data_IF_588517193495
#
_entry.id   IF_588517193495
#
_cell.length_a   1.000
_cell.length_b   1.000
_cell.length_c   1.000
_cell.angle_alpha   90.00
_cell.angle_beta   90.00
_cell.angle_gamma   90.00
#
_symmetry.space_group_name_H-M   'P 1'
#
loop_
_entity.id
_entity.type
_entity.pdbx_description
1 polymer ?
#
# COMPACT_ATOMS: atom_id res chain seq x y z
N UNK A 1 -10.28 49.73 -29.74
CA UNK A 1 -10.09 49.57 -28.69
C UNK A 1 -8.92 48.17 -28.63
N UNK A 2 -7.96 48.13 -28.45
CA UNK A 2 -6.87 47.00 -28.72
C UNK A 2 -6.35 46.52 -26.91
N UNK A 3 -6.94 45.36 -26.91
CA UNK A 3 -6.52 44.65 -25.94
C UNK A 3 -5.22 44.08 -25.87
N UNK A 4 -4.01 44.91 -25.70
CA UNK A 4 -2.88 43.99 -25.43
C UNK A 4 -2.89 43.05 -24.00
N UNK A 5 -2.71 42.11 -24.23
CA UNK A 5 -2.65 41.18 -23.50
C UNK A 5 -1.04 40.77 -22.84
N UNK A 6 -0.57 41.85 -22.24
CA UNK A 6 0.61 42.08 -21.53
C UNK A 6 0.34 42.06 -19.92
N UNK A 7 0.45 40.40 -19.83
CA UNK A 7 1.12 40.02 -18.70
C UNK A 7 0.85 38.57 -18.49
N UNK A 8 1.51 37.42 -19.36
CA UNK A 8 1.94 36.46 -18.88
C UNK A 8 3.30 36.38 -18.17
N UNK A 9 3.94 37.03 -17.53
CA UNK A 9 4.73 37.05 -16.39
C UNK A 9 4.73 35.66 -15.64
N UNK A 10 5.68 34.91 -15.69
CA UNK A 10 5.89 34.08 -14.62
C UNK A 10 4.86 33.01 -14.63
N UNK A 11 4.83 32.16 -15.55
CA UNK A 11 4.71 30.59 -14.93
C UNK A 11 5.83 30.28 -14.95
N UNK A 12 6.52 30.50 -13.91
CA UNK A 12 7.99 29.87 -13.26
C UNK A 12 7.49 28.42 -12.31
N UNK A 13 8.02 27.46 -13.66
CA UNK A 13 8.10 26.22 -12.90
C UNK A 13 7.62 25.60 -11.54
N UNK A 14 6.26 25.66 -11.56
CA UNK A 14 5.31 24.85 -10.60
C UNK A 14 5.11 23.20 -11.16
N UNK A 15 6.70 22.45 -11.58
CA UNK A 15 7.10 21.42 -11.33
C UNK A 15 7.30 21.05 -10.22
N UNK A 16 6.90 21.62 -8.98
CA UNK A 16 7.00 21.38 -7.46
C UNK A 16 5.90 19.90 -7.92
N UNK A 17 6.58 19.24 -7.87
CA UNK A 17 5.45 18.13 -7.52
C UNK A 17 4.41 18.01 -6.81
N UNK A 18 3.50 18.42 -7.68
CA UNK A 18 1.35 18.71 -7.27
C UNK A 18 1.00 17.45 -6.33
N UNK A 19 1.90 17.45 -5.22
CA UNK A 19 1.45 16.71 -3.88
C UNK A 19 0.37 16.99 -3.42
N UNK A 20 -0.56 17.99 -4.47
CA UNK A 20 -1.87 18.67 -4.08
C UNK A 20 -2.93 17.08 -3.97
N UNK A 21 -2.71 15.96 -2.88
CA UNK A 21 -3.69 15.16 -2.64
C UNK A 21 -2.95 15.12 -1.04
N UNK A 22 -3.33 16.21 -0.26
CA UNK A 22 -3.22 15.24 0.92
C UNK A 22 -3.65 14.10 1.82
N UNK A 23 -3.24 13.44 0.73
CA UNK A 23 -2.79 11.90 2.20
C UNK A 23 -2.17 12.56 3.18
N UNK A 24 -2.50 11.65 4.24
CA UNK A 24 -1.34 12.16 5.37
C UNK A 24 -0.23 11.81 5.17
N UNK A 25 0.81 12.34 4.90
CA UNK A 25 2.11 12.00 4.61
C UNK A 25 2.46 11.51 6.07
N UNK A 26 3.31 10.16 5.88
CA UNK A 26 3.37 9.14 6.49
C UNK A 26 4.91 9.62 7.13
N UNK A 27 5.19 10.48 8.54
CA UNK A 27 5.97 10.68 9.33
C UNK A 27 7.09 9.54 10.22
N UNK A 28 8.30 9.08 10.57
CA UNK A 28 9.11 8.10 10.81
C UNK A 28 10.57 8.86 11.61
N UNK A 29 11.01 7.61 12.55
CA UNK A 29 12.15 8.39 13.25
C UNK A 29 13.16 6.93 12.78
N UNK A 30 14.35 7.77 12.26
CA UNK A 30 15.52 6.78 12.04
C UNK A 30 16.71 6.65 13.55
N UNK A 31 16.29 5.76 14.16
CA UNK A 31 17.40 5.76 15.20
C UNK A 31 18.00 4.59 15.60
N UNK A 32 18.84 4.34 16.58
CA UNK A 32 19.86 3.14 16.71
C UNK A 32 19.20 2.10 15.95
N UNK A 33 18.51 1.74 16.72
CA UNK A 33 17.59 0.55 16.93
C UNK A 33 17.18 -0.13 15.36
N UNK A 34 16.48 1.11 14.29
CA UNK A 34 16.36 0.58 12.90
C UNK A 34 17.78 0.48 12.15
N UNK A 35 18.81 1.50 12.49
CA UNK A 35 20.26 1.15 11.78
C UNK A 35 20.46 -0.25 12.07
N UNK A 36 20.23 -0.50 13.69
CA UNK A 36 20.94 -1.69 13.50
C UNK A 36 20.34 -2.83 13.04
N UNK A 37 19.11 -2.89 12.64
CA UNK A 37 18.08 -3.80 11.92
C UNK A 37 18.76 -3.46 10.38
N UNK A 38 18.68 -1.79 9.56
CA UNK A 38 18.80 -2.25 8.93
C UNK A 38 20.58 -2.70 8.12
N UNK A 39 21.42 -2.60 8.98
CA UNK A 39 22.50 -3.12 9.01
C UNK A 39 22.82 -4.75 9.09
N UNK A 40 22.09 -5.66 9.47
CA UNK A 40 21.95 -7.10 9.71
C UNK A 40 21.02 -7.08 8.39
N UNK A 41 20.24 -6.90 8.11
CA UNK A 41 19.63 -7.21 6.60
C UNK A 41 20.45 -6.20 5.54
N UNK A 42 21.42 -5.77 5.56
CA UNK A 42 22.38 -5.24 4.46
C UNK A 42 21.51 -4.80 3.72
N UNK A 43 20.26 -3.77 3.96
CA UNK A 43 19.33 -3.17 2.99
C UNK A 43 20.52 -1.51 2.82
N UNK A 44 20.41 -2.05 1.48
CA UNK A 44 20.86 -0.71 0.85
C UNK A 44 19.94 0.83 0.77
N UNK A 45 20.80 1.98 1.29
CA UNK A 45 20.40 3.05 1.25
C UNK A 45 20.70 4.17 0.16
N UNK A 46 20.87 5.12 -0.73
CA UNK A 46 20.87 5.32 -1.96
C UNK A 46 20.71 7.33 -1.74
N UNK A 47 21.95 7.60 -0.96
CA UNK A 47 21.82 9.26 -1.14
C UNK A 47 21.15 9.82 -2.26
N UNK A 48 20.22 10.92 -2.31
CA UNK A 48 19.69 11.26 -3.74
C UNK A 48 20.45 12.98 -3.74
N UNK A 49 21.19 13.38 -5.22
CA UNK A 49 20.98 14.33 -5.25
C UNK A 49 20.78 14.89 -6.38
N UNK A 50 20.17 16.70 -6.30
CA UNK A 50 19.98 17.23 -7.06
C UNK A 50 20.70 18.11 -8.11
N UNK A 51 19.91 17.87 -9.47
CA UNK A 51 21.04 18.33 -10.59
C UNK A 51 19.80 19.58 -11.64
N UNK A 52 19.84 20.60 -11.32
CA UNK A 52 19.04 21.65 -12.60
C UNK A 52 19.50 21.06 -13.85
N UNK A 53 18.80 20.72 -14.38
CA UNK A 53 19.24 20.43 -16.01
C UNK A 53 17.57 21.36 -16.79
N UNK A 54 18.23 21.32 -18.46
CA UNK A 54 17.55 21.99 -18.58
C UNK A 54 17.01 21.09 -19.80
N UNK A 55 15.55 21.61 -20.36
CA UNK A 55 14.57 20.66 -21.18
C UNK A 55 13.81 21.20 -22.15
N UNK A 56 13.60 20.72 -22.58
CA UNK A 56 12.24 21.14 -23.70
C UNK A 56 10.82 20.87 -23.95
N UNK A 57 10.01 21.47 -22.69
CA UNK A 57 8.69 21.31 -22.50
C UNK A 57 8.03 20.59 -23.71
N UNK A 58 6.90 19.80 -23.14
CA UNK A 58 6.18 19.66 -24.11
C UNK A 58 5.27 20.64 -23.60
N UNK A 59 4.02 21.30 -24.57
CA UNK A 59 3.16 22.42 -24.57
C UNK A 59 2.04 21.58 -25.11
N UNK A 60 0.63 21.97 -25.15
CA UNK A 60 -0.57 22.13 -26.08
C UNK A 60 -0.16 22.88 -26.88
N UNK A 61 -0.49 21.85 -28.49
CA UNK A 61 -0.03 22.60 -29.67
C UNK A 61 -1.18 21.38 -30.34
N UNK A 62 -0.76 22.09 -31.97
CA UNK A 62 -1.63 21.43 -32.70
C UNK A 62 -0.39 19.93 -33.34
N UNK A 63 -0.88 19.33 -33.58
CA UNK A 63 -0.10 17.73 -34.30
C UNK A 63 -0.67 17.44 -35.18
N UNK A 64 0.31 17.13 -36.15
CA UNK A 64 -0.55 16.28 -37.64
C UNK A 64 -1.69 14.89 -37.09
N UNK A 65 -2.93 14.73 -37.45
CA UNK A 65 -3.35 13.54 -37.72
C UNK A 65 -2.75 12.54 -38.18
N UNK A 66 -3.05 11.32 -37.76
CA UNK A 66 -1.90 10.08 -37.99
C UNK A 66 -2.54 10.20 -39.47
N UNK A 67 -3.64 9.93 -40.10
CA UNK A 67 -3.98 10.04 -41.75
C UNK A 67 -2.66 11.37 -41.86
N UNK A 68 -2.83 12.30 -42.00
CA UNK A 68 -1.87 13.33 -42.45
C UNK A 68 -0.77 13.59 -42.64
N UNK A 69 -0.05 13.02 -41.25
CA UNK A 69 1.04 12.50 -40.76
C UNK A 69 1.66 11.09 -42.13
N UNK A 70 0.79 10.34 -42.13
CA UNK A 70 1.05 9.17 -43.69
C UNK A 70 1.00 9.85 -44.92
N UNK A 71 0.15 11.41 -45.11
CA UNK A 71 0.79 11.85 -45.96
C UNK A 71 1.40 12.71 -46.23
N UNK A 72 2.34 13.39 -45.28
CA UNK A 72 3.32 14.04 -45.22
C UNK A 72 4.51 13.30 -45.25
N UNK A 73 5.13 12.11 -44.78
CA UNK A 73 6.06 10.82 -44.81
C UNK A 73 5.89 10.95 -46.61
N UNK A 74 5.14 10.58 -47.08
CA UNK A 74 4.59 9.92 -48.83
C UNK A 74 5.19 11.19 -49.46
N UNK A 75 4.52 12.28 -49.29
CA UNK A 75 4.94 13.46 -49.99
C UNK A 75 6.63 13.70 -49.77
N UNK A 76 6.94 13.43 -48.81
CA UNK A 76 8.20 13.68 -48.53
C UNK A 76 9.49 12.91 -49.43
N UNK A 77 8.65 11.43 -49.27
CA UNK A 77 9.60 10.45 -50.39
C UNK A 77 9.48 10.56 -52.45
N UNK A 78 8.35 11.05 -52.46
CA UNK A 78 8.04 11.82 -53.68
C UNK A 78 8.17 12.87 -54.02
N UNK A 79 9.03 13.57 -53.32
CA UNK A 79 9.78 15.22 -53.43
C UNK A 79 11.07 14.77 -53.87
N UNK A 80 11.46 14.01 -52.48
CA UNK A 80 13.18 12.94 -52.92
C UNK A 80 13.34 13.21 -54.41
N UNK A 81 12.62 11.85 -54.90
CA UNK A 81 12.61 11.06 -55.84
C UNK A 81 12.42 11.99 -57.25
N UNK A 82 11.14 13.28 -56.54
CA UNK A 82 10.87 14.25 -58.01
C UNK A 82 12.36 15.15 -58.34
N UNK A 83 13.01 15.39 -57.47
CA UNK A 83 14.23 16.70 -57.28
C UNK A 83 15.28 16.05 -57.94
N UNK A 84 15.30 14.68 -57.54
CA UNK A 84 16.68 13.55 -57.74
C UNK A 84 16.12 14.01 -59.68
N UNK A 85 15.33 13.04 -59.99
CA UNK A 85 15.05 12.97 -61.00
C UNK A 85 14.90 14.12 -62.01
N UNK A 86 14.49 15.70 -61.51
CA UNK A 86 14.67 16.59 -62.24
C UNK A 86 16.15 17.25 -62.16
N UNK A 87 16.70 17.13 -61.60
CA UNK A 87 18.58 16.98 -61.52
C UNK A 87 19.04 16.47 -62.42
N UNK A 88 18.63 15.16 -62.75
CA UNK A 88 19.00 14.13 -63.82
C UNK A 88 19.54 14.81 -65.03
N UNK A 89 20.73 14.57 -65.76
CA UNK A 89 21.61 15.13 -66.76
C UNK A 89 20.61 13.81 -68.36
N UNK A 90 20.45 12.79 -67.84
CA UNK A 90 20.19 11.75 -68.88
C UNK A 90 18.23 11.79 -68.46
N UNK A 91 17.62 12.59 -68.42
CA UNK A 91 15.91 12.20 -68.97
C UNK A 91 15.69 11.39 -70.01
N UNK A 92 15.02 10.16 -69.28
CA UNK A 92 14.68 9.62 -70.89
C UNK A 92 13.08 9.98 -71.34
N UNK A 93 12.88 10.57 -72.60
CA UNK A 93 11.94 11.03 -73.47
C UNK A 93 10.43 9.93 -73.34
N UNK A 94 11.26 8.92 -72.81
CA UNK A 94 9.87 7.67 -73.26
C UNK A 94 9.31 6.62 -72.54
N UNK A 95 9.55 7.66 -70.95
CA UNK A 95 8.97 7.23 -69.86
C UNK A 95 9.37 7.98 -68.45
N UNK A 96 7.77 8.75 -68.06
CA UNK A 96 7.57 9.21 -67.06
C UNK A 96 7.49 8.39 -65.87
N UNK A 97 8.54 8.79 -64.71
CA UNK A 97 8.13 7.69 -63.50
C UNK A 97 7.09 8.34 -62.83
N UNK A 98 6.33 7.45 -62.00
CA UNK A 98 5.12 7.82 -61.34
C UNK A 98 5.13 9.09 -60.26
N UNK A 99 6.53 8.43 -60.02
CA UNK A 99 6.66 10.67 -58.56
C UNK A 99 6.86 11.42 -59.75
N UNK A 100 7.03 11.84 -61.14
CA UNK A 100 7.14 13.03 -61.48
C UNK A 100 5.62 13.71 -62.10
N UNK A 101 4.62 12.53 -61.88
CA UNK A 101 3.08 12.95 -61.87
C UNK A 101 2.54 13.49 -60.65
N UNK A 102 3.06 12.29 -59.71
CA UNK A 102 2.26 12.24 -58.29
C UNK A 102 2.22 13.16 -57.17
N UNK A 103 4.10 13.66 -57.16
CA UNK A 103 4.59 14.83 -56.45
C UNK A 103 3.85 16.04 -56.41
N UNK A 104 3.32 16.33 -57.78
CA UNK A 104 2.58 17.87 -58.28
C UNK A 104 1.30 17.41 -57.70
N UNK A 105 0.71 16.12 -57.89
CA UNK A 105 -0.46 15.93 -57.57
C UNK A 105 -1.12 16.18 -55.94
N UNK A 106 0.05 15.09 -55.74
CA UNK A 106 0.03 15.80 -53.62
C UNK A 106 0.46 17.08 -52.98
N UNK A 107 0.81 18.17 -54.19
CA UNK A 107 0.62 19.60 -53.55
C UNK A 107 -0.66 19.83 -53.79
N UNK A 108 -1.62 19.30 -54.81
CA UNK A 108 -2.75 19.99 -55.05
C UNK A 108 -3.41 19.30 -53.66
N UNK A 109 -3.65 18.10 -53.65
CA UNK A 109 -3.97 17.39 -52.69
C UNK A 109 -4.42 18.17 -51.47
N UNK A 110 -3.04 18.83 -50.75
CA UNK A 110 -2.63 19.40 -49.41
C UNK A 110 -3.17 20.30 -49.36
N UNK A 111 -3.63 21.13 -50.31
CA UNK A 111 -4.66 22.14 -50.18
C UNK A 111 -5.83 22.05 -50.19
N UNK A 112 -6.42 20.55 -50.62
CA UNK A 112 -7.63 20.26 -50.43
C UNK A 112 -7.76 19.49 -48.43
N UNK A 113 -7.41 19.71 -48.06
CA UNK A 113 -7.28 19.00 -46.62
C UNK A 113 -7.38 20.20 -45.65
N UNK A 114 -8.79 20.20 -44.62
CA UNK A 114 -8.68 21.35 -43.61
C UNK A 114 -7.90 21.30 -42.74
N UNK A 115 -8.24 21.88 -41.44
CA UNK A 115 -7.74 22.30 -40.59
C UNK A 115 -7.65 21.20 -39.46
N UNK A 116 -8.80 20.70 -39.60
CA UNK A 116 -9.19 19.95 -38.32
C UNK A 116 -8.81 18.39 -39.14
N UNK A 117 -8.42 18.25 -39.88
CA UNK A 117 -7.79 16.84 -41.12
C UNK A 117 -6.21 16.97 -40.55
N UNK A 118 -5.60 18.32 -40.98
CA UNK A 118 -4.38 18.18 -40.74
C UNK A 118 -4.10 17.80 -39.53
N UNK A 119 -4.40 18.53 -38.25
CA UNK A 119 -4.18 18.93 -37.13
C UNK A 119 -5.19 18.37 -36.38
N UNK A 120 -4.87 17.91 -34.72
CA UNK A 120 -5.43 17.83 -33.85
C UNK A 120 -4.64 18.55 -32.36
N UNK A 121 -5.39 18.35 -31.48
CA UNK A 121 -4.51 18.88 -30.22
C UNK A 121 -3.76 18.39 -29.45
N UNK A 122 -2.76 18.48 -29.58
CA UNK A 122 -1.79 17.48 -28.94
C UNK A 122 -0.26 18.18 -27.53
N UNK A 123 0.73 17.09 -27.83
CA UNK A 123 1.88 17.92 -27.31
C UNK A 123 2.80 18.03 -28.28
N UNK A 124 3.43 18.77 -28.14
CA UNK A 124 4.54 19.57 -29.01
C UNK A 124 5.36 19.88 -28.15
N UNK A 125 6.70 19.55 -28.28
CA UNK A 125 7.76 19.85 -28.34
C UNK A 125 8.28 21.76 -28.22
N UNK A 126 8.38 22.40 -26.91
CA UNK A 126 8.35 23.70 -27.59
C UNK A 126 9.78 24.23 -27.96
N UNK A 127 10.10 25.70 -28.21
CA UNK A 127 11.35 25.97 -28.20
C UNK A 127 11.64 26.78 -27.47
N UNK A 128 11.13 26.98 -26.50
CA UNK A 128 11.66 27.63 -25.16
C UNK A 128 12.55 26.35 -24.18
N UNK A 129 13.25 26.62 -23.45
CA UNK A 129 14.34 26.00 -22.69
C UNK A 129 13.98 26.90 -21.37
N UNK A 130 13.25 25.33 -20.79
CA UNK A 130 12.65 25.39 -19.09
C UNK A 130 14.02 24.62 -18.66
N UNK A 131 14.14 25.11 -17.28
CA UNK A 131 15.04 24.53 -16.24
C UNK A 131 13.71 23.93 -15.15
N UNK A 132 14.77 22.52 -14.51
CA UNK A 132 13.84 21.59 -13.69
C UNK A 132 15.20 21.20 -12.95
N UNK A 133 14.73 20.65 -11.65
CA UNK A 133 15.39 19.75 -10.96
C UNK A 133 15.10 18.57 -10.91
N UNK A 134 16.40 17.68 -11.13
CA UNK A 134 16.23 16.45 -11.69
C UNK A 134 16.88 15.88 -10.35
N UNK A 135 16.18 14.79 -9.81
CA UNK A 135 16.47 13.64 -8.43
C UNK A 135 17.41 12.94 -9.26
N UNK A 136 18.53 12.79 -9.07
CA UNK A 136 19.29 11.83 -9.05
C UNK A 136 20.10 10.62 -8.16
N UNK A 137 20.10 9.54 -8.72
CA UNK A 137 20.57 8.51 -7.78
C UNK A 137 22.29 7.80 -8.59
N UNK A 138 23.10 7.50 -7.49
CA UNK A 138 24.25 6.63 -8.07
C UNK A 138 24.19 5.15 -7.46
N UNK A 139 23.83 4.20 -8.38
CA UNK A 139 23.34 2.86 -7.91
C UNK A 139 24.84 2.37 -7.42
N UNK A 140 25.85 2.82 -7.45
CA UNK A 140 27.53 2.15 -7.67
C UNK A 140 27.39 2.82 -5.85
N UNK A 141 27.12 3.87 -5.76
CA UNK A 141 27.19 4.74 -4.53
C UNK A 141 26.30 4.52 -2.99
N UNK A 142 26.14 3.43 -2.48
CA UNK A 142 25.32 3.20 -1.23
C UNK A 142 25.68 4.01 -0.50
N UNK A 143 24.83 4.54 0.81
CA UNK A 143 25.11 5.39 2.04
C UNK A 143 26.40 4.02 2.89
N UNK A 144 27.41 4.66 2.60
CA UNK A 144 28.28 3.47 3.96
C UNK A 144 28.04 3.91 4.90
N UNK A 145 27.93 5.20 5.51
CA UNK A 145 26.99 5.15 7.08
C UNK A 145 26.01 5.44 7.34
N UNK A 146 25.41 4.22 7.77
CA UNK A 146 24.23 4.20 7.98
C UNK A 146 23.84 5.03 9.03
N UNK A 147 24.73 5.44 9.94
CA UNK A 147 24.46 6.10 11.26
C UNK A 147 24.15 7.83 10.75
N UNK A 148 24.76 8.20 9.63
CA UNK A 148 24.16 9.60 9.09
C UNK A 148 22.48 9.60 8.56
N UNK A 149 21.65 8.62 8.43
CA UNK A 149 20.58 8.38 8.66
C UNK A 149 19.81 8.54 10.00
N UNK A 150 20.31 8.79 10.85
CA UNK A 150 19.73 9.15 12.27
C UNK A 150 18.70 10.35 12.35
N UNK A 151 17.51 10.62 12.39
CA UNK A 151 16.62 11.52 12.78
C UNK A 151 15.04 11.15 12.59
N UNK A 152 14.66 12.49 11.77
CA UNK A 152 13.00 12.29 12.01
C UNK A 152 12.73 12.53 9.82
N UNK A 153 11.83 11.92 9.43
CA UNK A 153 11.44 11.85 8.06
C UNK A 153 10.50 11.61 7.69
N UNK A 154 9.68 11.98 6.88
CA UNK A 154 9.06 11.86 5.97
C UNK A 154 9.06 10.80 4.24
N UNK A 155 7.77 10.19 4.35
CA UNK A 155 7.57 9.79 3.06
C UNK A 155 7.06 10.88 2.28
N UNK A 156 7.96 10.91 1.09
CA UNK A 156 7.65 11.84 0.05
C UNK A 156 6.81 10.83 -1.11
N UNK A 157 7.02 9.49 -1.65
CA UNK A 157 6.52 9.00 -2.40
C UNK A 157 7.09 6.78 -2.40
N UNK A 158 6.60 6.02 -2.88
CA UNK A 158 6.79 4.83 -2.50
C UNK A 158 6.40 4.32 -3.97
N UNK A 159 6.50 4.55 -4.99
CA UNK A 159 5.88 4.37 -6.08
C UNK A 159 7.48 4.73 -7.28
N UNK A 160 8.76 5.00 -6.63
CA UNK A 160 9.62 5.92 -7.56
C UNK A 160 10.23 5.09 -8.45
N UNK A 161 11.04 5.31 -9.56
CA UNK A 161 11.38 4.29 -10.44
C UNK A 161 12.67 5.12 -10.62
N UNK A 162 13.62 4.18 -11.26
CA UNK A 162 14.91 4.77 -12.01
C UNK A 162 14.83 4.97 -13.15
N UNK A 163 15.62 5.87 -14.36
CA UNK A 163 15.47 5.84 -15.81
C UNK A 163 16.49 4.91 -16.01
N UNK A 164 16.88 3.82 -17.01
CA UNK A 164 17.87 3.30 -17.33
C UNK A 164 18.79 4.35 -18.27
N UNK A 165 18.10 4.38 -18.83
CA UNK A 165 18.92 5.56 -20.17
C UNK A 165 17.81 7.03 -20.53
N UNK A 166 18.52 7.62 -21.12
CA UNK A 166 17.93 9.01 -21.77
C UNK A 166 16.99 9.03 -22.56
N UNK A 167 15.63 10.02 -21.52
CA UNK A 167 14.60 9.55 -22.65
C UNK A 167 14.34 10.83 -22.87
N UNK A 168 14.09 11.41 -24.58
CA UNK A 168 14.55 12.79 -25.03
C UNK A 168 13.40 13.47 -24.58
N UNK A 169 13.73 14.92 -23.88
CA UNK A 169 12.79 15.90 -23.22
C UNK A 169 11.99 15.59 -22.13
N UNK A 170 12.33 14.19 -21.44
CA UNK A 170 11.41 13.51 -19.89
C UNK A 170 12.00 13.47 -19.08
N UNK A 171 13.17 12.31 -19.38
CA UNK A 171 13.98 11.84 -18.37
C UNK A 171 15.32 11.46 -18.54
N UNK A 172 16.45 11.81 -17.25
CA UNK A 172 17.71 11.89 -17.74
C UNK A 172 17.97 10.23 -16.89
N UNK A 173 19.20 9.81 -17.53
CA UNK A 173 19.58 8.27 -17.04
C UNK A 173 19.96 8.65 -15.52
N UNK A 174 19.84 7.38 -14.61
CA UNK A 174 19.87 7.86 -13.54
C UNK A 174 18.85 8.59 -12.76
N UNK A 175 17.52 9.31 -13.57
CA UNK A 175 16.79 10.14 -13.11
C UNK A 175 16.03 9.05 -12.02
N UNK A 176 15.59 9.83 -11.11
CA UNK A 176 14.33 8.99 -9.91
C UNK A 176 13.12 9.81 -10.31
N UNK A 177 12.01 9.16 -10.64
CA UNK A 177 10.85 9.52 -10.93
C UNK A 177 9.38 8.79 -10.73
N UNK A 178 8.50 8.60 -10.27
CA UNK A 178 7.19 8.38 -10.43
C UNK A 178 6.37 8.43 -11.31
N UNK A 179 6.48 9.04 -12.88
CA UNK A 179 6.14 9.01 -13.85
C UNK A 179 6.51 8.30 -14.63
N UNK A 180 7.73 7.85 -14.70
CA UNK A 180 8.35 6.91 -15.00
C UNK A 180 7.62 5.64 -15.27
N UNK A 181 6.93 5.15 -14.23
CA UNK A 181 6.01 4.05 -14.52
C UNK A 181 4.62 4.19 -15.27
N UNK A 182 4.31 5.18 -15.36
CA UNK A 182 3.44 5.71 -16.15
C UNK A 182 3.55 5.52 -17.60
N UNK A 183 4.88 6.38 -18.10
CA UNK A 183 5.85 6.22 -19.43
C UNK A 183 5.92 4.93 -20.26
N UNK A 184 6.67 3.73 -19.01
CA UNK A 184 7.15 2.42 -19.36
C UNK A 184 5.51 1.47 -19.12
N UNK A 185 4.54 2.33 -19.27
CA UNK A 185 3.20 0.96 -18.97
C UNK A 185 3.31 0.18 -18.18
N UNK A 186 4.24 0.50 -17.23
CA UNK A 186 4.09 -0.68 -15.90
C UNK A 186 2.64 -0.45 -15.09
N UNK A 187 2.11 -1.43 -14.64
CA UNK A 187 0.77 -1.49 -13.47
C UNK A 187 1.27 -0.98 -12.24
N UNK A 188 0.49 -0.03 -11.68
CA UNK A 188 0.51 0.40 -10.33
C UNK A 188 1.52 -0.58 -9.16
N UNK A 189 2.26 0.02 -8.72
CA UNK A 189 3.04 -1.04 -7.81
C UNK A 189 4.24 -0.07 -6.52
N UNK A 190 4.45 -0.88 -5.24
CA UNK A 190 5.46 0.69 -5.03
C UNK A 190 7.24 -0.63 -5.49
N UNK A 191 8.20 0.28 -5.38
CA UNK A 191 9.05 -0.49 -5.98
C UNK A 191 10.51 0.55 -4.99
N UNK A 192 10.08 1.41 -5.08
CA UNK A 192 11.10 2.72 -4.48
C UNK A 192 10.34 3.65 -3.58
N UNK A 193 11.06 3.68 -1.87
CA UNK A 193 10.58 4.87 -1.09
C UNK A 193 11.59 5.96 -1.38
N UNK A 194 11.46 6.95 -1.53
CA UNK A 194 12.03 8.25 -1.15
C UNK A 194 11.20 9.19 -0.17
N UNK A 195 12.55 9.16 0.91
CA UNK A 195 11.86 10.04 2.21
C UNK A 195 12.83 10.71 2.00
N UNK A 196 12.51 11.74 2.87
CA UNK A 196 12.94 13.13 3.07
C UNK A 196 13.65 13.26 4.86
N UNK A 197 14.52 13.41 4.70
CA UNK A 197 14.93 13.78 6.49
C UNK A 197 14.55 15.28 6.50
N UNK A 198 13.77 15.29 7.40
CA UNK A 198 12.78 16.79 7.94
C UNK A 198 14.16 18.02 8.03
N UNK A 199 15.23 17.24 9.22
CA UNK A 199 16.05 18.58 9.83
C UNK A 199 16.89 19.01 8.83
N UNK A 200 17.34 18.25 8.00
CA UNK A 200 18.26 18.41 6.70
C UNK A 200 17.90 18.73 5.57
N UNK A 201 16.96 18.37 5.09
CA UNK A 201 16.29 18.87 3.50
C UNK A 201 16.95 17.47 3.10
N UNK A 202 17.48 16.56 2.97
CA UNK A 202 18.11 15.89 2.47
C UNK A 202 17.46 14.42 2.08
N UNK A 203 17.55 13.80 0.77
CA UNK A 203 16.80 12.99 0.38
C UNK A 203 17.40 11.43 -0.04
N UNK A 204 16.73 10.73 0.45
CA UNK A 204 17.20 9.20 0.44
C UNK A 204 16.33 8.23 0.05
N UNK A 205 16.99 7.61 -0.99
CA UNK A 205 16.16 6.22 -1.56
C UNK A 205 16.41 4.56 -1.05
N UNK A 206 15.22 4.28 -0.68
CA UNK A 206 15.24 2.74 -0.26
C UNK A 206 14.59 1.86 -0.38
N UNK A 207 14.40 0.66 -0.52
CA UNK A 207 13.79 -0.64 -1.36
C UNK A 207 12.71 -0.08 -0.14
N UNK A 208 11.55 -0.67 -1.22
CA UNK A 208 10.03 0.02 -0.47
C UNK A 208 9.79 -1.62 0.73
N UNK A 209 9.63 -2.53 0.74
CA UNK A 209 10.13 -3.43 1.86
C UNK A 209 11.01 -3.38 2.47
N UNK A 210 12.29 -2.64 2.71
CA UNK A 210 13.32 -1.63 3.25
C UNK A 210 12.54 -1.14 4.36
N UNK A 211 11.23 -0.21 3.60
CA UNK A 211 10.83 0.95 4.11
C UNK A 211 9.52 0.78 5.07
N UNK A 212 9.23 -0.67 4.62
CA UNK A 212 8.08 -0.83 5.48
C UNK A 212 8.46 -1.60 6.43
N UNK A 213 9.96 -2.20 7.04
CA UNK A 213 10.74 -2.42 8.24
C UNK A 213 10.88 -1.69 9.13
N UNK A 214 11.04 -0.62 8.56
CA UNK A 214 11.68 0.95 9.13
C UNK A 214 10.00 1.41 9.67
N UNK A 215 9.26 0.80 9.05
CA UNK A 215 8.01 1.70 9.51
C UNK A 215 7.67 0.51 11.27
N UNK A 216 7.61 -1.11 10.61
CA UNK A 216 7.35 -1.51 11.73
C UNK A 216 7.91 -1.52 13.14
N UNK A 217 9.47 -1.57 13.09
CA UNK A 217 10.57 -1.26 14.23
C UNK A 217 9.94 0.55 14.87
N UNK A 218 9.47 1.33 13.75
CA UNK A 218 9.29 2.44 14.54
C UNK A 218 8.11 1.97 15.65
N UNK A 219 6.69 1.57 14.74
CA UNK A 219 5.83 1.10 15.61
C UNK A 219 5.56 0.42 16.74
N UNK A 220 6.51 -0.66 16.86
CA UNK A 220 7.07 -1.63 17.34
C UNK A 220 7.98 -0.76 18.82
N UNK A 221 8.72 0.11 18.75
CA UNK A 221 9.36 1.03 19.60
C UNK A 221 8.58 2.01 20.69
N UNK A 222 7.27 2.37 19.71
CA UNK A 222 6.23 3.10 19.93
C UNK A 222 5.55 2.66 21.24
N UNK A 223 5.22 1.39 20.73
CA UNK A 223 4.06 0.83 21.31
C UNK A 223 4.76 -0.16 22.79
N UNK A 224 6.29 0.05 22.96
CA UNK A 224 6.66 -0.65 23.68
C UNK A 224 7.50 0.59 24.95
N UNK A 225 7.46 2.23 24.34
CA UNK A 225 7.53 2.62 25.57
C UNK A 225 6.18 3.17 26.04
N UNK A 226 4.86 3.00 25.39
CA UNK A 226 4.01 3.51 25.87
C UNK A 226 3.46 2.24 27.13
N UNK A 227 3.55 0.87 26.98
CA UNK A 227 3.48 -0.61 27.59
C UNK A 227 3.95 0.39 28.33
N UNK A 228 5.38 0.47 28.34
CA UNK A 228 6.19 0.85 29.35
C UNK A 228 5.77 1.64 30.38
N UNK A 229 5.18 2.77 30.00
CA UNK A 229 4.70 4.27 30.79
C UNK A 229 2.85 3.52 31.37
N UNK A 230 2.46 2.71 31.22
CA UNK A 230 1.54 1.88 31.70
C UNK A 230 1.73 0.81 32.62
N UNK A 231 2.93 0.53 33.23
CA UNK A 231 3.96 -0.31 33.52
C UNK A 231 3.80 -1.49 33.29
N UNK A 232 3.77 -2.13 32.27
CA UNK A 232 4.14 -3.58 31.96
C UNK A 232 5.29 -3.33 31.38
N UNK A 233 5.69 -4.88 31.27
CA UNK A 233 7.04 -5.02 31.32
C UNK A 233 6.55 -6.09 29.65
N UNK A 234 7.80 -5.20 28.75
CA UNK A 234 8.02 -6.04 27.33
C UNK A 234 9.42 -7.07 27.47
N UNK A 235 9.10 -8.20 26.87
CA UNK A 235 9.81 -9.43 26.93
C UNK A 235 10.18 -9.55 25.51
N UNK A 236 10.97 -10.00 24.67
CA UNK A 236 11.71 -10.50 23.43
C UNK A 236 11.90 -11.96 23.52
N UNK A 237 10.98 -12.64 21.94
CA UNK A 237 11.34 -14.34 21.81
C UNK A 237 11.50 -13.88 20.32
N UNK A 238 12.63 -14.66 20.14
CA UNK A 238 12.60 -14.83 18.06
C UNK A 238 12.72 -13.52 17.42
N UNK A 239 13.18 -12.39 18.21
CA UNK A 239 12.85 -11.06 17.09
C UNK A 239 11.97 -10.58 17.58
N UNK A 240 10.47 -10.90 18.18
CA UNK A 240 9.47 -10.61 18.26
C UNK A 240 9.12 -10.04 19.66
N UNK A 241 8.70 -8.75 19.84
CA UNK A 241 8.10 -8.01 21.66
C UNK A 241 7.34 -8.56 21.86
N UNK A 242 6.94 -8.92 23.10
CA UNK A 242 5.12 -8.91 23.29
C UNK A 242 5.84 -8.78 25.37
N UNK A 243 4.04 -8.37 25.39
CA UNK A 243 3.51 -8.42 26.85
C UNK A 243 3.10 -9.61 27.39
N UNK A 244 3.40 -9.68 28.45
CA UNK A 244 2.67 -11.06 29.29
C UNK A 244 1.76 -10.71 30.40
N UNK A 245 0.63 -10.83 30.05
CA UNK A 245 -0.69 -10.77 31.38
C UNK A 245 -0.20 -12.05 32.56
N UNK A 246 -1.84 -12.03 33.02
CA UNK A 246 -2.03 -13.16 34.02
C UNK A 246 -2.62 -14.16 33.03
N UNK A 247 -2.76 -14.28 32.05
CA UNK A 247 -4.02 -14.83 31.64
C UNK A 247 -3.36 -15.06 30.25
N UNK A 248 -2.66 -14.29 29.45
CA UNK A 248 -2.37 -14.41 27.75
C UNK A 248 -0.86 -13.64 27.37
N UNK A 249 -0.64 -13.95 26.33
CA UNK A 249 0.66 -12.90 25.91
C UNK A 249 0.62 -12.16 24.65
N UNK A 250 0.43 -10.93 24.58
CA UNK A 250 -0.02 -10.31 23.05
C UNK A 250 1.37 -9.30 22.65
N UNK A 251 1.68 -9.60 20.97
CA UNK A 251 2.69 -8.99 20.22
C UNK A 251 2.54 -7.78 20.88
N UNK A 252 3.67 -7.26 20.66
CA UNK A 252 3.92 -5.71 20.74
C UNK A 252 3.80 -5.04 18.76
N UNK A 253 2.57 -4.75 18.20
CA UNK A 253 2.19 -4.62 17.05
C UNK A 253 1.72 -3.21 17.03
N UNK A 254 1.71 -3.29 15.69
CA UNK A 254 1.00 -1.78 15.33
C UNK A 254 -0.40 -1.54 15.26
N UNK A 255 -0.80 -2.31 15.69
CA UNK A 255 -2.59 -2.74 15.82
C UNK A 255 -3.03 -2.85 17.39
N UNK A 256 -2.05 -3.92 18.15
CA UNK A 256 -1.94 -3.07 19.84
C UNK A 256 -1.73 -1.29 19.82
N UNK A 257 -0.76 -0.85 19.29
CA UNK A 257 -0.31 0.34 19.42
C UNK A 257 -1.57 1.43 18.76
N UNK A 258 -2.48 1.41 17.88
CA UNK A 258 -3.21 1.87 17.85
C UNK A 258 -4.74 1.88 18.08
N UNK A 259 -5.22 0.63 19.08
CA UNK A 259 -5.97 0.44 19.88
C UNK A 259 -5.46 1.08 21.51
N UNK A 260 -4.27 1.02 21.77
CA UNK A 260 -4.08 1.20 22.84
C UNK A 260 -4.37 3.21 22.77
N UNK A 261 -3.42 3.65 21.96
CA UNK A 261 -3.97 4.66 21.89
C UNK A 261 -5.80 5.34 21.46
N UNK A 262 -6.36 4.94 21.09
CA UNK A 262 -7.90 4.71 21.16
C UNK A 262 -8.18 4.81 22.56
N UNK A 263 -7.84 3.56 23.32
CA UNK A 263 -8.72 3.10 24.67
C UNK A 263 -7.23 2.65 25.06
N UNK A 264 -6.90 3.59 26.16
CA UNK A 264 -5.64 3.20 27.47
C UNK A 264 -6.51 2.15 28.52
N UNK A 265 -7.44 2.07 28.63
CA UNK A 265 -7.75 0.52 29.32
C UNK A 265 -7.89 -0.99 29.04
N UNK A 266 -7.70 -1.09 27.24
CA UNK A 266 -8.28 -1.84 26.27
C UNK A 266 -7.64 -3.05 26.98
N UNK A 267 -6.24 -3.41 27.39
CA UNK A 267 -5.72 -4.62 27.83
C UNK A 267 -6.27 -5.09 29.85
N UNK A 268 -7.19 -4.24 30.45
CA UNK A 268 -7.87 -4.23 31.26
C UNK A 268 -9.07 -5.01 30.91
N UNK A 269 -9.60 -4.37 29.75
CA UNK A 269 -11.20 -4.62 29.10
C UNK A 269 -10.36 -6.20 29.07
N UNK A 270 -9.68 -6.43 28.13
CA UNK A 270 -9.39 -7.93 28.03
C UNK A 270 -9.24 -8.82 29.39
N UNK A 271 -8.48 -8.18 30.24
CA UNK A 271 -8.50 -8.90 31.47
C UNK A 271 -9.40 -9.42 32.04
N UNK A 272 -10.30 -8.49 32.53
CA UNK A 272 -11.76 -8.71 32.66
C UNK A 272 -12.78 -9.66 31.91
N UNK A 273 -12.55 -9.44 30.56
CA UNK A 273 -12.90 -11.00 29.71
C UNK A 273 -12.41 -12.10 30.08
N UNK A 274 -11.61 -12.26 30.10
CA UNK A 274 -10.97 -13.64 30.82
C UNK A 274 -11.00 -13.87 32.25
N UNK A 275 -11.37 -12.97 32.83
CA UNK A 275 -11.62 -13.57 34.05
C UNK A 275 -13.31 -14.07 34.07
N UNK A 276 -14.37 -12.98 33.46
CA UNK A 276 -15.59 -13.34 33.36
C UNK A 276 -15.87 -14.64 32.83
N UNK A 277 -15.05 -15.16 31.13
CA UNK A 277 -14.61 -16.56 30.81
C UNK A 277 -13.86 -17.31 31.94
N UNK A 278 -13.45 -17.20 32.74
CA UNK A 278 -12.75 -18.31 33.90
C UNK A 278 -14.16 -18.52 34.39
N UNK A 279 -14.93 -17.51 35.47
CA UNK A 279 -16.00 -17.68 35.79
C UNK A 279 -17.52 -18.48 35.41
N UNK A 280 -17.05 -18.07 33.89
CA UNK A 280 -18.49 -18.89 33.56
C UNK A 280 -18.06 -20.37 33.19
N UNK A 281 -16.64 -20.75 32.37
CA UNK A 281 -16.40 -21.89 32.95
C UNK A 281 -16.76 -22.92 34.01
N UNK A 282 -16.03 -22.37 35.16
CA UNK A 282 -16.22 -22.71 36.32
C UNK A 282 -18.26 -22.97 36.77
N UNK A 283 -19.16 -22.16 36.55
CA UNK A 283 -20.26 -22.47 36.94
C UNK A 283 -20.57 -23.55 35.52
N UNK A 284 -20.13 -23.75 34.14
CA UNK A 284 -20.26 -24.85 33.35
C UNK A 284 -20.14 -25.96 33.63
N UNK A 285 -18.48 -25.89 34.16
CA UNK A 285 -18.05 -27.42 34.73
C UNK A 285 -19.23 -27.89 36.32
N UNK A 286 -19.72 -27.13 36.60
CA UNK A 286 -20.46 -27.52 38.05
C UNK A 286 -22.12 -28.16 37.27
N UNK A 287 -22.00 -27.95 36.68
CA UNK A 287 -23.86 -28.44 35.56
C UNK A 287 -23.66 -29.74 35.16
N UNK A 288 -22.29 -29.98 34.82
CA UNK A 288 -21.75 -31.81 34.05
C UNK A 288 -22.47 -32.81 35.40
N UNK A 289 -22.14 -32.65 36.44
CA UNK A 289 -22.72 -34.05 37.16
C UNK A 289 -23.96 -33.94 37.32
N UNK A 290 -24.93 -32.89 37.05
CA UNK A 290 -26.46 -32.59 37.62
C UNK A 290 -26.96 -33.24 35.70
N UNK A 291 -26.25 -32.72 35.02
CA UNK A 291 -26.73 -33.12 33.24
C UNK A 291 -26.64 -34.99 33.19
N UNK A 292 -25.33 -35.44 33.59
CA UNK A 292 -24.93 -36.54 33.52
C UNK A 292 -26.34 -37.65 34.84
N UNK A 293 -26.05 -37.02 35.84
CA UNK A 293 -27.70 -37.45 36.37
C UNK A 293 -28.88 -37.97 35.84
N UNK A 294 -29.07 -36.80 34.91
CA UNK A 294 -30.62 -37.01 34.33
C UNK A 294 -30.46 -37.48 33.34
N UNK A 295 -29.69 -37.67 32.51
CA UNK A 295 -29.11 -38.50 31.30
C UNK A 295 -29.07 -39.75 31.54
N UNK A 296 -28.49 -40.13 32.60
CA UNK A 296 -28.76 -41.80 33.18
C UNK A 296 -29.99 -41.83 33.54
N UNK A 297 -31.12 -41.30 34.41
CA UNK A 297 -31.74 -41.10 34.91
C UNK A 297 -32.65 -41.70 33.52
N UNK A 298 -32.52 -40.95 32.14
CA UNK A 298 -33.38 -41.06 31.12
C UNK A 298 -32.99 -42.38 30.52
N UNK A 299 -32.22 -42.96 30.56
CA UNK A 299 -31.20 -43.98 29.81
C UNK A 299 -32.03 -45.20 30.53
N UNK A 300 -32.04 -44.99 31.82
CA UNK A 300 -32.78 -46.39 32.16
C UNK A 300 -34.38 -46.04 32.80
N UNK A 301 -35.22 -44.60 32.45
CA UNK A 301 -36.15 -44.89 33.04
C UNK A 301 -36.87 -43.73 32.09
N UNK A 302 -36.49 -43.87 30.70
CA UNK A 302 -37.12 -43.09 29.40
C UNK A 302 -38.79 -43.05 29.62
N UNK A 303 -39.46 -44.19 29.85
CA UNK A 303 -41.11 -44.12 29.60
C UNK A 303 -41.83 -43.81 31.18
N UNK A 304 -40.49 -43.71 32.34
CA UNK A 304 -41.54 -43.46 33.18
C UNK A 304 -40.58 -42.33 34.63
N UNK A 305 -39.82 -41.63 33.91
CA UNK A 305 -39.56 -40.20 34.50
C UNK A 305 -40.15 -39.67 34.91
N UNK A 306 -39.98 -39.36 35.94
CA UNK A 306 -41.03 -38.72 37.04
C UNK A 306 -41.71 -37.32 36.31
N UNK A 307 -42.50 -36.62 36.33
CA UNK A 307 -43.12 -35.07 36.18
C UNK A 307 -42.04 -33.72 36.88
N UNK A 308 -41.75 -34.24 38.13
CA UNK A 308 -40.45 -33.63 38.00
C UNK A 308 -39.36 -33.25 37.93
N UNK A 309 -38.36 -34.87 37.97
CA UNK A 309 -37.39 -34.98 36.90
C UNK A 309 -37.65 -34.59 35.63
N UNK A 310 -38.40 -34.42 35.11
CA UNK A 310 -38.36 -33.72 33.75
C UNK A 310 -38.49 -32.35 33.86
N UNK A 311 -39.11 -31.91 34.56
CA UNK A 311 -39.38 -30.34 35.03
C UNK A 311 -38.17 -29.29 35.90
N UNK A 312 -37.46 -30.52 36.38
CA UNK A 312 -36.17 -30.26 36.55
C UNK A 312 -34.46 -30.18 35.48
N UNK A 313 -34.90 -31.23 35.01
CA UNK A 313 -33.70 -31.65 33.75
C UNK A 313 -34.13 -30.06 32.87
N UNK A 314 -35.75 -29.94 32.50
CA UNK A 314 -36.14 -28.63 31.73
C UNK A 314 -35.52 -27.72 32.08
N UNK A 315 -35.55 -27.11 33.12
CA UNK A 315 -35.08 -25.78 33.94
C UNK A 315 -33.20 -25.53 34.19
N UNK A 316 -33.10 -26.71 34.32
CA UNK A 316 -31.49 -27.09 34.62
C UNK A 316 -30.65 -26.26 32.71
N UNK A 317 -31.36 -26.99 31.67
CA UNK A 317 -30.83 -27.37 30.10
C UNK A 317 -31.35 -25.40 30.20
N UNK A 318 -32.74 -24.91 30.24
CA UNK A 318 -32.60 -23.48 29.80
C UNK A 318 -31.53 -22.96 30.68
N UNK A 319 -31.27 -22.40 31.80
CA UNK A 319 -30.39 -22.11 32.38
C UNK A 319 -28.53 -22.48 31.39
N UNK A 320 -28.26 -23.74 31.00
CA UNK A 320 -27.18 -23.64 30.47
C UNK A 320 -27.16 -23.55 29.53
N UNK A 321 -28.09 -23.26 28.49
CA UNK A 321 -28.58 -22.73 27.22
C UNK A 321 -28.16 -21.00 27.44
N UNK A 322 -28.57 -20.32 28.22
CA UNK A 322 -28.25 -18.96 28.79
C UNK A 322 -27.14 -18.50 29.15
N UNK A 323 -26.25 -19.52 29.75
CA UNK A 323 -25.05 -19.84 30.08
C UNK A 323 -24.41 -20.23 28.91
N UNK A 324 -24.45 -20.59 27.98
CA UNK A 324 -23.98 -21.23 26.62
C UNK A 324 -23.87 -19.78 25.69
N UNK A 325 -24.96 -18.81 26.15
CA UNK A 325 -25.12 -17.71 24.78
C UNK A 325 -24.07 -16.59 25.42
N UNK A 326 -23.84 -16.54 26.94
CA UNK A 326 -22.86 -15.77 27.20
C UNK A 326 -21.21 -15.82 26.69
N UNK A 327 -21.32 -17.46 26.52
CA UNK A 327 -20.12 -18.10 26.27
C UNK A 327 -19.14 -17.43 25.11
N UNK A 328 -20.45 -17.60 24.18
CA UNK A 328 -20.46 -17.63 22.62
C UNK A 328 -20.03 -16.03 22.55
N UNK A 329 -21.26 -15.18 23.09
CA UNK A 329 -21.07 -13.62 23.45
C UNK A 329 -19.46 -13.29 23.29
N UNK A 330 -18.47 -13.79 24.58
CA UNK A 330 -17.99 -13.43 24.76
C UNK A 330 -16.48 -13.81 24.13
N UNK A 331 -16.69 -15.07 23.58
CA UNK A 331 -15.06 -15.49 23.06
C UNK A 331 -15.24 -14.92 21.49
N UNK A 332 -16.57 -14.63 20.80
CA UNK A 332 -16.55 -13.42 20.04
C UNK A 332 -15.47 -12.28 20.04
N UNK A 333 -15.77 -11.45 21.37
CA UNK A 333 -15.23 -10.58 21.37
C UNK A 333 -14.02 -10.43 21.58
N UNK A 334 -13.34 -12.09 22.29
CA UNK A 334 -12.05 -12.49 22.76
C UNK A 334 -10.74 -12.88 21.03
N UNK A 335 -11.72 -13.51 19.92
CA UNK A 335 -11.97 -13.80 18.47
C UNK A 335 -11.01 -12.72 18.13
N UNK A 336 -11.44 -11.69 18.16
CA UNK A 336 -11.07 -9.96 17.82
C UNK A 336 -9.69 -9.63 18.08
N UNK A 337 -9.36 -10.38 19.27
CA UNK A 337 -8.10 -9.66 19.96
C UNK A 337 -6.66 -10.71 19.40
N UNK A 338 -5.85 -10.05 18.65
CA UNK A 338 -4.27 -11.06 18.79
C UNK A 338 -3.77 -11.28 20.07
N UNK A 339 -4.06 -12.66 20.34
CA UNK A 339 -3.33 -13.21 21.96
C UNK A 339 -3.00 -14.64 21.26
N UNK A 340 -2.41 -14.77 22.36
CA UNK A 340 -1.52 -16.26 22.63
C UNK A 340 -1.98 -16.95 24.08
N UNK A 341 -3.25 -17.80 24.45
CA UNK A 341 -3.14 -18.48 25.75
C UNK A 341 -2.14 -18.71 26.43
N UNK A 342 -1.69 -18.57 27.70
CA UNK A 342 -0.68 -19.25 28.75
C UNK A 342 -1.26 -20.59 29.10
N UNK A 343 -2.54 -20.29 29.71
CA UNK A 343 -2.95 -21.75 30.20
C UNK A 343 -3.31 -22.53 28.98
N UNK A 344 -2.46 -23.42 28.75
CA UNK A 344 -2.88 -24.88 28.06
C UNK A 344 -4.29 -25.40 28.77
N UNK A 345 -4.31 -25.20 30.22
CA UNK A 345 -5.89 -25.93 30.39
C UNK A 345 -6.67 -25.28 30.42
N UNK A 346 -6.76 -24.47 29.71
CA UNK A 346 -7.87 -23.02 29.61
C UNK A 346 -9.36 -23.65 29.04
N UNK A 347 -9.12 -24.53 27.68
CA UNK A 347 -10.20 -25.75 27.30
C UNK A 347 -10.08 -26.65 27.39
N UNK A 348 -9.39 -27.41 28.65
CA UNK A 348 -9.73 -28.27 29.36
C UNK A 348 -10.71 -28.27 29.86
N UNK A 349 -11.86 -29.49 29.03
CA UNK A 349 -13.40 -29.90 30.30
C UNK A 349 -14.10 -29.28 29.32
N UNK A 350 -14.06 -28.13 28.34
CA UNK A 350 -15.40 -27.36 27.74
C UNK A 350 -16.43 -28.15 26.99
N UNK A 351 -15.34 -29.31 26.23
CA UNK A 351 -15.98 -30.26 25.51
C UNK A 351 -17.22 -30.99 26.53
N UNK A 352 -16.94 -31.41 27.36
CA UNK A 352 -18.31 -32.29 28.66
C UNK A 352 -19.51 -31.54 28.48
N UNK A 353 -19.31 -30.04 28.45
CA UNK A 353 -20.47 -29.14 29.16
C UNK A 353 -21.24 -28.87 27.76
N UNK A 354 -20.38 -29.22 26.96
CA UNK A 354 -21.45 -28.69 25.24
C UNK A 354 -21.91 -30.18 24.79
N UNK A 355 -21.32 -31.37 25.18
CA UNK A 355 -21.88 -32.46 24.86
C UNK A 355 -22.92 -33.01 26.29
N UNK A 356 -23.11 -32.81 27.10
CA UNK A 356 -24.40 -32.53 28.00
C UNK A 356 -24.97 -32.16 27.72
N UNK A 357 -24.89 -30.75 27.52
CA UNK A 357 -26.27 -29.53 26.67
C UNK A 357 -26.30 -30.22 25.75
N UNK A 358 -26.03 -30.51 24.46
CA UNK A 358 -26.37 -30.89 22.98
C UNK A 358 -27.49 -32.31 23.05
N UNK A 359 -26.94 -32.96 23.87
CA UNK A 359 -27.84 -34.54 24.36
C UNK A 359 -29.38 -34.18 25.22
N UNK A 360 -29.27 -32.85 26.26
CA UNK A 360 -30.08 -32.50 26.84
C UNK A 360 -31.06 -31.54 25.74
N UNK A 361 -30.27 -30.90 24.79
CA UNK A 361 -31.60 -30.61 24.02
C UNK A 361 -32.07 -31.02 23.18
N UNK A 362 -31.46 -32.10 22.82
CA UNK A 362 -31.73 -33.05 21.52
C UNK A 362 -33.01 -34.18 22.42
N UNK A 363 -32.90 -34.38 24.00
CA UNK A 363 -33.59 -35.48 24.58
C UNK A 363 -35.09 -34.62 24.59
N UNK A 364 -35.06 -33.25 25.39
CA UNK A 364 -35.87 -32.46 25.00
C UNK A 364 -36.71 -31.72 24.59
N UNK A 365 -36.44 -31.76 23.02
CA UNK A 365 -36.50 -30.99 22.12
C UNK A 365 -36.57 -29.50 22.33
N UNK A 366 -35.97 -28.74 22.59
CA UNK A 366 -35.16 -27.51 22.66
C UNK A 366 -35.12 -26.72 21.24
#
# INVERSE_FOLDING_TARGET
MKFELSTFKAITSCSILMFANLSAQTTFAINSEVISKLKAEQSMVYPITTREVEFYPFVKGKVPTSQYEIFLQSKKYFEQEYNDYMKSPNKSNSYTPAFVTEYPKMLEEEKSFSEEEKYTDGLVKSNIVAKRNAYMIDMEKPLEDLEELKGNYKEISSTMLISADDVENRFLKNELSDDLRSYLGYPSGKSNTLMQNIDTGKFYLVLYDTFQNILVINDTGNVEKLLTSMGYKTYEQNGHKYIITKHYKVPCDAILYNTLKKDKEYLKKIDTWFEQMRGLRKQALSYNPKFDNYIRIYRLQRNRMSKADISAWTTLTKSAIALNKQFVALNDRLWSVNYEILDKSYMKNSNDFDNYLGTSIGILGF
#
